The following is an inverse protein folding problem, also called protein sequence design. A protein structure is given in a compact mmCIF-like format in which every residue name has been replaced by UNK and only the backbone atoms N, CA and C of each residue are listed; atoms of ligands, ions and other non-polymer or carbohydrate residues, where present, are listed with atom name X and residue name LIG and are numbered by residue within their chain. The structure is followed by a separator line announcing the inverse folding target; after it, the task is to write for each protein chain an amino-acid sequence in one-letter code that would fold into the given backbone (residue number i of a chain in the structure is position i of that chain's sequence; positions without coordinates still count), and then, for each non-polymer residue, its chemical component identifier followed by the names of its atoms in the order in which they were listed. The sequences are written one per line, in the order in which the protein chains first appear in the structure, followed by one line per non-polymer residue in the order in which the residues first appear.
data_IF_872400190053
#
_entry.id   IF_872400190053
#
_cell.length_a   1.000
_cell.length_b   1.000
_cell.length_c   1.000
_cell.angle_alpha   90.00
_cell.angle_beta   90.00
_cell.angle_gamma   90.00
#
_symmetry.space_group_name_H-M   'P 1'
#
loop_
_entity.id
_entity.type
_entity.pdbx_description
1 polymer ?
#
# COMPACT_ATOMS: atom_id res chain seq x y z
N UNK A 1 51.97 -28.23 45.39
CA UNK A 1 52.32 -26.94 44.09
C UNK A 1 51.43 -27.79 43.08
N UNK A 2 50.19 -26.82 42.34
CA UNK A 2 49.85 -27.33 40.96
C UNK A 2 48.77 -26.77 41.00
N UNK A 3 48.50 -25.32 40.38
CA UNK A 3 47.35 -24.27 40.19
C UNK A 3 47.09 -24.38 38.35
N UNK A 4 45.92 -25.21 38.39
CA UNK A 4 45.08 -25.37 36.75
C UNK A 4 44.29 -24.46 36.92
N UNK A 5 44.62 -23.29 36.29
CA UNK A 5 43.31 -22.68 35.47
C UNK A 5 42.18 -23.19 35.02
N UNK A 6 40.99 -23.10 35.31
CA UNK A 6 40.01 -23.52 34.43
C UNK A 6 39.23 -22.37 33.90
N UNK A 7 39.69 -21.97 32.55
CA UNK A 7 39.02 -21.26 31.62
C UNK A 7 37.71 -20.99 31.77
N UNK A 8 37.12 -20.32 31.74
CA UNK A 8 35.25 -20.42 31.02
C UNK A 8 35.25 -20.04 29.94
N UNK A 9 35.15 -20.94 29.29
CA UNK A 9 34.35 -20.44 28.24
C UNK A 9 33.26 -19.74 27.53
N UNK A 10 32.74 -18.59 27.84
CA UNK A 10 31.54 -18.34 27.57
C UNK A 10 31.40 -18.36 25.94
N UNK A 11 30.72 -19.45 25.19
CA UNK A 11 30.45 -18.96 23.86
C UNK A 11 28.98 -18.00 23.87
N UNK A 12 29.54 -17.25 23.33
CA UNK A 12 28.74 -15.67 22.68
C UNK A 12 28.22 -16.26 21.17
N UNK A 13 27.09 -16.25 21.31
CA UNK A 13 26.38 -17.02 20.47
C UNK A 13 25.72 -15.61 20.31
N UNK A 14 26.43 -15.04 18.98
CA UNK A 14 25.83 -13.77 18.25
C UNK A 14 24.74 -14.40 17.08
N UNK A 15 23.88 -14.02 17.49
CA UNK A 15 22.69 -14.14 16.67
C UNK A 15 22.58 -13.23 15.67
N UNK A 16 23.46 -13.07 14.29
CA UNK A 16 23.26 -13.01 13.06
C UNK A 16 21.72 -12.30 12.86
N UNK A 17 21.12 -10.73 13.52
CA UNK A 17 20.04 -10.73 12.99
C UNK A 17 20.26 -10.15 11.35
N UNK A 18 19.94 -11.30 10.69
CA UNK A 18 19.64 -10.85 9.39
C UNK A 18 18.52 -9.46 9.00
N UNK A 19 19.36 -8.39 8.72
CA UNK A 19 18.48 -6.99 8.61
C UNK A 19 18.36 -7.57 7.27
N UNK A 20 17.13 -7.51 7.23
CA UNK A 20 15.98 -7.90 5.76
C UNK A 20 16.32 -6.21 5.27
N UNK A 21 17.32 -6.14 4.49
CA UNK A 21 17.14 -5.23 3.23
C UNK A 21 16.28 -4.64 2.80
N UNK A 22 15.03 -3.89 3.53
CA UNK A 22 14.10 -3.28 3.30
C UNK A 22 14.41 -2.61 1.47
N UNK A 23 13.71 -3.31 0.56
CA UNK A 23 13.97 -2.73 -1.01
C UNK A 23 13.43 -1.14 -0.77
N UNK A 24 14.44 -0.51 -1.25
CA UNK A 24 14.04 1.05 -0.66
C UNK A 24 13.06 1.67 -1.56
N UNK A 25 12.06 1.32 -1.68
CA UNK A 25 10.65 2.05 -2.36
C UNK A 25 10.63 3.38 -2.29
N UNK A 26 11.01 3.95 -3.21
CA UNK A 26 10.72 5.34 -3.11
C UNK A 26 9.34 6.31 -3.92
N UNK A 27 8.42 6.42 -2.28
CA UNK A 27 7.66 6.80 -2.95
C UNK A 27 7.41 8.61 -3.02
N UNK A 28 6.64 9.32 -3.99
CA UNK A 28 6.80 10.44 -4.09
C UNK A 28 5.07 10.55 -4.07
N UNK A 29 4.99 11.98 -3.89
CA UNK A 29 3.59 12.69 -4.49
C UNK A 29 3.87 13.41 -5.95
N UNK A 30 3.54 13.16 -6.73
CA UNK A 30 3.05 14.49 -7.84
C UNK A 30 2.12 14.86 -7.55
N UNK A 31 2.43 16.62 -7.99
CA UNK A 31 1.13 17.65 -7.77
C UNK A 31 1.29 17.93 -9.08
N UNK A 32 0.39 18.18 -9.89
CA UNK A 32 -0.16 18.44 -10.93
C UNK A 32 -0.18 19.62 -11.23
N UNK A 33 1.08 20.85 -12.10
CA UNK A 33 1.13 22.00 -11.99
C UNK A 33 -0.38 22.76 -12.23
N UNK A 34 -0.48 24.04 -11.97
CA UNK A 34 -2.05 24.95 -12.75
C UNK A 34 -1.49 24.67 -13.95
N UNK A 35 -2.87 24.66 -14.19
CA UNK A 35 -3.18 24.88 -16.22
C UNK A 35 -2.57 23.56 -16.58
N UNK A 36 -2.05 22.29 -16.21
CA UNK A 36 -2.02 21.28 -16.88
C UNK A 36 -2.66 20.66 -17.72
N UNK A 37 -2.68 20.72 -19.06
CA UNK A 37 -3.77 20.35 -20.62
C UNK A 37 -3.87 19.17 -20.20
N UNK A 38 -3.22 17.90 -19.41
CA UNK A 38 -3.95 16.47 -19.78
C UNK A 38 -5.05 16.43 -18.78
N UNK A 39 -5.95 16.09 -19.55
CA UNK A 39 -7.27 16.04 -18.77
C UNK A 39 -7.75 14.99 -17.96
N UNK A 40 -6.64 13.92 -17.83
CA UNK A 40 -6.24 12.75 -17.45
C UNK A 40 -5.93 13.31 -15.55
N UNK A 41 -4.92 14.73 -15.36
CA UNK A 41 -3.99 14.79 -14.70
C UNK A 41 -4.48 16.28 -14.15
N UNK A 42 -4.44 16.84 -14.86
CA UNK A 42 -5.36 18.40 -14.62
C UNK A 42 -5.69 18.42 -12.90
N UNK A 43 -5.32 18.88 -12.40
CA UNK A 43 -5.63 19.55 -10.81
C UNK A 43 -4.86 18.58 -9.89
N UNK A 44 -4.72 17.15 -10.25
CA UNK A 44 -4.39 15.84 -9.68
C UNK A 44 -3.47 15.87 -8.68
N UNK A 45 -3.50 15.59 -7.72
CA UNK A 45 -2.49 14.46 -6.61
C UNK A 45 -1.78 13.22 -6.90
N UNK A 46 -1.23 13.09 -6.94
CA UNK A 46 -0.65 11.24 -7.58
C UNK A 46 0.40 10.71 -6.38
N UNK A 47 -0.19 9.67 -5.82
CA UNK A 47 0.27 8.44 -5.08
C UNK A 47 1.40 7.96 -6.04
N UNK A 48 2.51 7.88 -6.20
CA UNK A 48 3.71 7.15 -6.58
C UNK A 48 4.46 6.52 -6.25
N UNK A 49 4.86 5.32 -6.00
CA UNK A 49 5.79 4.57 -5.46
C UNK A 49 6.38 3.49 -6.42
N UNK A 50 7.49 3.50 -5.91
CA UNK A 50 8.58 2.56 -7.33
C UNK A 50 9.92 1.82 -6.28
N UNK A 51 9.49 0.12 -6.71
CA UNK A 51 10.95 -0.20 -6.05
C UNK A 51 12.09 -1.00 -7.45
N UNK A 52 12.65 -0.88 -7.15
CA UNK A 52 13.69 -1.67 -8.14
C UNK A 52 13.53 -2.60 -8.68
N UNK A 53 13.53 -2.50 -10.09
CA UNK A 53 13.19 -3.49 -10.71
C UNK A 53 11.48 -4.21 -11.20
N UNK A 54 10.62 -3.21 -10.40
CA UNK A 54 8.89 -3.09 -10.65
C UNK A 54 8.91 -1.79 -11.21
N UNK A 55 7.71 -2.20 -12.03
CA UNK A 55 6.78 -1.06 -12.44
C UNK A 55 6.80 0.31 -11.20
N UNK A 56 6.55 1.18 -11.92
CA UNK A 56 6.31 1.98 -10.91
C UNK A 56 4.78 2.40 -10.76
N UNK A 57 3.93 2.43 -9.74
CA UNK A 57 2.13 2.04 -9.46
C UNK A 57 2.00 3.60 -9.27
N UNK A 58 1.24 4.26 -9.51
CA UNK A 58 0.74 5.10 -9.18
C UNK A 58 -1.06 5.40 -9.17
N UNK A 59 -1.53 6.33 -8.38
CA UNK A 59 -3.30 6.40 -7.66
C UNK A 59 -3.24 7.87 -7.77
N UNK A 60 -3.93 8.01 -7.84
CA UNK A 60 -4.73 9.20 -7.76
C UNK A 60 -5.64 9.45 -6.41
N UNK A 61 -5.49 10.88 -5.31
CA UNK A 61 -5.95 10.27 -4.20
C UNK A 61 -6.79 11.74 -3.95
N UNK A 62 -6.97 12.53 -5.21
CA UNK A 62 -7.86 13.73 -4.74
C UNK A 62 -9.00 13.99 -5.58
N UNK A 63 -9.29 12.74 -6.13
CA UNK A 63 -10.06 12.70 -7.36
C UNK A 63 -11.62 11.99 -7.22
N UNK A 64 -12.52 12.44 -6.56
CA UNK A 64 -14.00 11.97 -6.09
C UNK A 64 -14.71 12.12 -7.14
N UNK A 65 -15.62 10.61 -7.44
CA UNK A 65 -16.57 10.49 -8.27
C UNK A 65 -17.21 11.06 -7.43
N UNK A 66 -18.77 11.21 -8.19
CA UNK A 66 -19.94 10.89 -7.96
C UNK A 66 -20.82 9.67 -7.45
N UNK A 67 -20.13 8.40 -6.83
CA UNK A 67 -20.80 7.56 -7.29
C UNK A 67 -19.72 6.97 -5.61
N UNK A 68 -20.76 5.29 -5.17
CA UNK A 68 -20.22 4.92 -3.86
C UNK A 68 -20.12 3.38 -4.32
N UNK A 69 -19.44 2.99 -3.77
CA UNK A 69 -19.29 1.27 -3.72
C UNK A 69 -20.62 0.78 -3.64
N UNK A 70 -21.05 0.83 -2.71
CA UNK A 70 -22.75 0.69 -2.39
C UNK A 70 -23.51 0.94 -3.49
N UNK A 71 -23.26 2.13 -4.84
CA UNK A 71 -24.31 2.28 -5.61
C UNK A 71 -23.39 1.72 -6.90
N UNK A 72 -22.20 1.19 -6.91
CA UNK A 72 -21.52 0.32 -8.40
C UNK A 72 -22.18 -0.86 -8.72
N UNK A 73 -22.12 -1.34 -7.23
CA UNK A 73 -21.77 -2.80 -6.88
C UNK A 73 -23.03 -3.81 -6.08
N UNK A 74 -23.67 -4.66 -7.26
CA UNK A 74 -25.03 -4.95 -7.07
C UNK A 74 -24.77 -5.82 -5.34
N UNK A 75 -24.13 -5.98 -4.42
CA UNK A 75 -24.31 -6.81 -3.80
C UNK A 75 -24.35 -5.96 -2.31
N UNK A 76 -25.06 -6.64 -1.40
CA UNK A 76 -25.34 -6.54 0.10
C UNK A 76 -23.97 -6.03 1.02
N UNK A 77 -23.20 -7.13 0.79
CA UNK A 77 -21.81 -6.86 0.99
C UNK A 77 -21.30 -5.45 0.90
N UNK A 78 -21.30 -4.77 0.02
CA UNK A 78 -20.95 -3.38 -0.46
C UNK A 78 -21.80 -2.28 0.16
N UNK A 79 -23.15 -2.33 0.42
CA UNK A 79 -24.23 -1.29 1.63
C UNK A 79 -23.07 -0.51 2.71
N UNK A 80 -22.38 -0.96 3.05
CA UNK A 80 -21.23 -0.16 4.40
C UNK A 80 -20.57 1.16 3.52
N UNK A 81 -20.15 0.56 2.32
CA UNK A 81 -19.62 1.60 1.34
C UNK A 81 -19.95 2.91 1.02
N UNK A 82 -20.87 4.01 1.49
CA UNK A 82 -21.55 4.56 0.92
C UNK A 82 -20.74 6.20 0.87
N UNK A 83 -18.94 5.98 1.08
CA UNK A 83 -18.20 7.06 0.67
C UNK A 83 -18.02 6.92 -0.63
N UNK A 84 -18.04 8.48 -1.64
CA UNK A 84 -17.57 8.40 -2.78
C UNK A 84 -15.87 7.88 -3.09
N UNK A 85 -16.02 6.58 -4.23
CA UNK A 85 -14.97 6.03 -4.97
C UNK A 85 -14.30 7.29 -5.70
N UNK A 86 -12.78 6.78 -5.64
CA UNK A 86 -11.58 7.99 -6.24
C UNK A 86 -11.79 7.72 -7.53
N UNK A 87 -11.48 8.52 -8.32
CA UNK A 87 -10.97 8.22 -10.05
C UNK A 87 -9.58 7.72 -9.90
N UNK A 88 -9.00 6.38 -9.91
CA UNK A 88 -7.54 6.58 -9.66
C UNK A 88 -6.66 6.67 -10.74
N UNK A 89 -7.33 6.41 -11.88
CA UNK A 89 -6.01 6.84 -13.10
C UNK A 89 -6.55 6.42 -14.27
N UNK A 90 -6.36 6.55 -15.70
CA UNK A 90 -6.86 6.25 -17.12
C UNK A 90 -5.82 4.86 -17.12
N UNK A 91 -4.95 4.19 -16.51
CA UNK A 91 -4.91 2.93 -16.63
C UNK A 91 -5.36 2.08 -16.63
N UNK A 92 -6.60 1.70 -15.38
CA UNK A 92 -7.48 0.76 -15.44
C UNK A 92 -8.58 0.95 -15.30
N UNK A 93 -9.19 1.96 -16.02
CA UNK A 93 -10.69 2.62 -15.42
C UNK A 93 -11.51 1.55 -14.75
N UNK A 94 -11.47 -0.07 -15.24
CA UNK A 94 -12.41 -1.03 -14.89
C UNK A 94 -12.31 -1.67 -13.59
N UNK A 95 -10.68 -1.32 -13.27
CA UNK A 95 -10.09 -1.84 -12.00
C UNK A 95 -10.45 -1.41 -10.56
N UNK A 96 -11.00 -2.55 -9.59
CA UNK A 96 -10.95 -1.79 -8.16
C UNK A 96 -9.74 -2.15 -7.80
N UNK A 97 -9.35 -0.64 -7.14
CA UNK A 97 -8.39 -0.72 -6.22
C UNK A 97 -8.39 -0.40 -4.47
N UNK A 98 -7.59 -0.40 -3.83
CA UNK A 98 -7.78 0.13 -2.36
C UNK A 98 -6.70 0.82 -1.94
N UNK A 99 -7.11 2.00 -1.44
CA UNK A 99 -5.55 2.28 -0.29
C UNK A 99 -5.81 2.29 0.84
N UNK A 100 -5.23 1.51 1.93
CA UNK A 100 -5.94 1.21 3.07
C UNK A 100 -4.47 1.38 4.17
N UNK A 101 -5.03 1.65 5.39
CA UNK A 101 -3.50 1.77 6.27
C UNK A 101 -3.75 0.70 7.28
N UNK A 102 -3.17 -0.63 7.87
CA UNK A 102 -2.49 -1.24 8.64
C UNK A 102 -1.26 -1.63 9.10
N UNK A 103 -1.20 -2.17 10.15
CA UNK A 103 0.14 -2.48 10.74
C UNK A 103 0.91 -3.32 10.21
N UNK A 104 0.40 -4.31 9.60
CA UNK A 104 0.52 -5.93 8.71
C UNK A 104 -0.15 -6.37 7.51
N UNK A 105 -0.04 -6.58 6.79
CA UNK A 105 -0.98 -6.87 6.03
C UNK A 105 -0.39 -8.14 4.85
N UNK A 106 -0.79 -9.55 4.83
CA UNK A 106 -0.63 -10.58 5.05
C UNK A 106 -0.88 -10.80 3.18
N UNK A 107 -1.69 -10.69 2.92
CA UNK A 107 -2.35 -10.73 1.32
C UNK A 107 -1.36 -10.00 -0.10
N UNK A 108 -1.50 -9.64 -0.83
CA UNK A 108 -0.73 -8.50 -1.90
C UNK A 108 -1.41 -7.60 -2.14
N UNK A 109 -0.22 -6.61 -1.74
CA UNK A 109 -0.26 -5.24 -1.77
C UNK A 109 1.40 -4.75 -2.12
N UNK A 110 0.99 -3.72 -2.69
CA UNK A 110 2.20 -2.30 -3.06
C UNK A 110 2.48 -2.02 -1.57
N UNK A 111 3.27 -1.82 -1.27
CA UNK A 111 3.72 -1.10 0.31
C UNK A 111 4.06 0.38 -0.56
N UNK A 112 3.10 1.09 -0.14
CA UNK A 112 3.37 2.88 -0.57
C UNK A 112 4.44 3.48 0.74
N UNK A 113 3.60 3.36 1.68
CA UNK A 113 4.44 3.91 2.92
C UNK A 113 4.35 3.14 4.22
N UNK A 114 5.52 3.19 4.86
CA UNK A 114 5.63 2.59 6.18
C UNK A 114 3.62 2.14 7.30
N UNK A 115 3.27 1.60 6.82
CA UNK A 115 1.52 1.16 7.30
C UNK A 115 0.79 1.74 6.27
N UNK A 116 1.08 2.18 5.22
CA UNK A 116 -0.28 2.14 3.85
C UNK A 116 0.36 1.64 2.81
N UNK A 117 -0.55 1.03 2.37
CA UNK A 117 -1.03 0.00 1.10
C UNK A 117 -1.46 0.15 0.28
N UNK A 118 -1.54 -0.22 -1.51
CA UNK A 118 -2.52 -0.43 -2.27
C UNK A 118 -2.53 -2.42 -2.46
N UNK A 119 -3.68 -2.72 -2.34
CA UNK A 119 -4.04 -3.67 -3.03
C UNK A 119 -4.64 -2.87 -4.47
N UNK A 120 -3.84 -4.24 -5.52
CA UNK A 120 -4.10 -4.29 -7.23
C UNK A 120 -5.21 -5.58 -7.24
N UNK A 121 -4.76 -6.50 -6.86
CA UNK A 121 -5.39 -7.71 -7.30
C UNK A 121 -6.75 -7.58 -6.74
N UNK A 122 -7.72 -8.58 -6.96
CA UNK A 122 -9.20 -8.94 -6.70
C UNK A 122 -8.92 -9.45 -5.53
N UNK A 123 -8.50 -10.58 -5.12
CA UNK A 123 -8.75 -11.21 -3.77
C UNK A 123 -7.77 -11.07 -2.63
N UNK A 124 -6.84 -9.50 -2.99
CA UNK A 124 -7.01 -8.53 -1.78
C UNK A 124 -7.82 -7.74 -1.48
N UNK A 125 -8.86 -7.09 -2.47
CA UNK A 125 -9.76 -6.22 -2.34
C UNK A 125 -10.74 -7.03 -1.61
N UNK A 126 -11.06 -8.23 -2.22
CA UNK A 126 -12.07 -9.05 -1.36
C UNK A 126 -11.81 -9.43 0.32
N UNK A 127 -10.59 -9.68 0.57
CA UNK A 127 -10.05 -9.65 1.98
C UNK A 127 -10.39 -8.72 2.75
N UNK A 128 -9.75 -7.26 2.10
CA UNK A 128 -10.06 -6.12 2.70
C UNK A 128 -11.13 -5.59 2.93
N UNK A 129 -12.76 -6.27 2.23
CA UNK A 129 -14.02 -5.75 2.32
C UNK A 129 -14.56 -6.87 3.17
N UNK A 130 -14.23 -7.95 3.55
CA UNK A 130 -14.52 -8.99 4.28
C UNK A 130 -14.18 -8.56 5.63
N UNK A 131 -13.05 -8.26 6.40
CA UNK A 131 -11.81 -7.45 6.96
C UNK A 131 -11.83 -5.91 7.13
N UNK A 132 -12.55 -5.38 7.12
CA UNK A 132 -11.64 -3.56 6.99
C UNK A 132 -10.85 -3.11 7.66
N UNK A 133 -10.03 -2.45 7.18
CA UNK A 133 -9.19 -2.28 8.43
C UNK A 133 -9.59 -0.79 8.51
N UNK A 134 -9.00 -0.36 9.58
CA UNK A 134 -10.00 0.96 10.72
C UNK A 134 -9.67 2.21 9.45
N UNK A 135 -9.20 2.67 8.22
CA UNK A 135 -9.47 3.16 7.29
C UNK A 135 -9.08 2.19 6.47
N UNK A 136 -9.85 2.70 5.24
CA UNK A 136 -9.70 2.29 3.66
C UNK A 136 -10.40 3.33 2.48
N UNK A 137 -9.80 3.82 1.48
CA UNK A 137 -10.43 4.19 0.69
C UNK A 137 -10.24 3.96 -0.70
#
# INVERSE_FOLDING_TARGET
MKRSCRAALFAFLVVATAAYAQGSSRTHFLIARPGMPDPNFRETVVLVTHEEGAEATGVIINRPTNRSLAEMLPSERFKPFKEPIFFGGPVAPQGLFAVFQADKFSGAAVTMLPGLYLAVVPDSIDALLNNPPPKIR
#
